data_IF_727449196247
#
_entry.id   IF_727449196247
#
_cell.length_a   1.000
_cell.length_b   1.000
_cell.length_c   1.000
_cell.angle_alpha   90.00
_cell.angle_beta   90.00
_cell.angle_gamma   90.00
#
_symmetry.space_group_name_H-M   'P 1'
#
loop_
_entity.id
_entity.type
_entity.pdbx_description
1 polymer ?
#
# COMPACT_ATOMS: atom_id res chain seq x y z
N UNK A 1 -1.35 -23.14 -29.56
CA UNK A 1 0.18 -21.61 -30.00
C UNK A 1 0.44 -21.00 -29.39
N UNK A 2 0.83 -21.33 -28.39
CA UNK A 2 1.62 -20.64 -26.62
C UNK A 2 2.12 -19.27 -27.56
N UNK A 3 1.34 -17.90 -27.54
CA UNK A 3 1.87 -16.62 -27.50
C UNK A 3 3.02 -16.12 -26.04
N UNK A 4 3.86 -16.98 -25.99
CA UNK A 4 5.75 -16.90 -25.39
C UNK A 4 5.64 -14.86 -25.56
N UNK A 5 4.72 -14.28 -24.58
CA UNK A 5 5.03 -12.92 -24.31
C UNK A 5 6.12 -12.67 -23.79
N UNK A 6 7.06 -11.93 -24.65
CA UNK A 6 8.31 -11.82 -24.18
C UNK A 6 8.48 -10.87 -23.19
N UNK A 7 8.21 -11.94 -22.11
CA UNK A 7 8.45 -11.14 -20.40
C UNK A 7 9.68 -10.30 -19.85
N UNK A 8 10.84 -9.97 -20.69
CA UNK A 8 12.03 -9.37 -20.72
C UNK A 8 12.37 -8.20 -20.91
N UNK A 9 11.09 -7.44 -20.90
CA UNK A 9 11.05 -5.90 -20.83
C UNK A 9 12.15 -5.87 -19.22
N UNK A 10 13.12 -4.89 -19.44
CA UNK A 10 13.84 -4.67 -18.22
C UNK A 10 13.15 -4.03 -16.88
N UNK A 11 12.60 -5.03 -16.50
CA UNK A 11 12.12 -4.15 -15.24
C UNK A 11 12.71 -4.68 -14.13
N UNK A 12 13.04 -3.25 -13.91
CA UNK A 12 14.12 -3.36 -12.26
C UNK A 12 12.95 -3.89 -11.29
N UNK A 13 13.21 -4.76 -10.85
CA UNK A 13 13.04 -5.03 -9.09
C UNK A 13 13.19 -4.49 -8.23
N UNK A 14 12.25 -3.74 -7.59
CA UNK A 14 12.38 -2.94 -6.52
C UNK A 14 11.70 -1.28 -6.85
N UNK A 15 12.65 0.00 -6.67
CA UNK A 15 11.89 1.13 -6.83
C UNK A 15 11.46 1.42 -8.28
N UNK A 16 10.18 1.94 -8.82
CA UNK A 16 9.82 2.11 -10.19
C UNK A 16 10.12 3.64 -9.92
N UNK A 17 10.75 4.06 -10.69
CA UNK A 17 10.67 5.59 -11.22
C UNK A 17 9.72 6.29 -11.67
N UNK A 18 8.95 6.48 -11.29
CA UNK A 18 7.51 7.47 -11.25
C UNK A 18 8.10 9.03 -10.50
N UNK A 19 7.31 9.66 -11.21
CA UNK A 19 7.67 11.41 -11.21
C UNK A 19 6.75 11.77 -9.37
N UNK A 20 5.69 11.35 -9.62
CA UNK A 20 4.59 12.26 -8.67
C UNK A 20 4.80 10.58 -7.80
N UNK A 21 4.86 9.91 -7.97
CA UNK A 21 4.99 8.33 -7.09
C UNK A 21 6.25 7.89 -6.40
N UNK A 22 7.53 8.41 -5.84
CA UNK A 22 8.34 8.51 -5.30
C UNK A 22 8.28 6.90 -4.71
N UNK A 23 7.30 6.49 -3.75
CA UNK A 23 7.91 5.26 -2.78
C UNK A 23 7.22 3.96 -3.43
N UNK A 24 6.59 4.22 -5.24
CA UNK A 24 6.68 3.07 -5.48
C UNK A 24 7.61 1.81 -6.12
N UNK A 25 7.02 0.94 -5.51
CA UNK A 25 7.87 -0.88 -5.89
C UNK A 25 7.57 -1.61 -6.26
N UNK A 26 8.09 -2.50 -7.01
CA UNK A 26 7.74 -3.82 -7.71
C UNK A 26 8.24 -4.57 -6.55
N UNK A 27 7.70 -5.90 -6.03
CA UNK A 27 8.15 -7.02 -5.35
C UNK A 27 8.93 -8.05 -6.12
N UNK A 28 8.59 -8.01 -7.33
CA UNK A 28 9.27 -8.15 -7.95
C UNK A 28 11.18 -9.01 -7.70
N UNK A 29 11.32 -10.66 -8.30
CA UNK A 29 12.68 -10.76 -8.03
C UNK A 29 13.49 -11.50 -6.54
N UNK A 30 12.30 -10.93 -5.14
CA UNK A 30 12.03 -11.13 -3.99
C UNK A 30 11.78 -12.80 -4.37
N UNK A 31 13.03 -13.16 -3.56
CA UNK A 31 13.63 -15.10 -3.08
C UNK A 31 12.32 -15.29 -1.82
N UNK A 32 11.58 -16.43 -2.37
CA UNK A 32 11.21 -17.19 -0.69
C UNK A 32 12.10 -18.33 -0.69
N UNK A 33 11.64 -18.85 0.59
CA UNK A 33 13.22 -19.93 1.34
C UNK A 33 12.95 -21.51 0.36
N UNK A 34 12.03 -21.40 -0.15
CA UNK A 34 12.04 -22.80 -1.07
C UNK A 34 12.78 -22.04 -2.46
N UNK A 35 13.50 -21.32 -2.62
CA UNK A 35 13.96 -20.61 -4.23
C UNK A 35 13.59 -20.17 -4.90
N UNK A 36 11.87 -20.27 -4.83
CA UNK A 36 10.97 -19.34 -6.32
C UNK A 36 10.98 -17.87 -6.14
N UNK A 37 10.61 -16.94 -7.02
CA UNK A 37 10.41 -16.03 -7.10
C UNK A 37 9.39 -15.24 -7.54
N UNK A 38 8.81 -13.81 -6.53
CA UNK A 38 8.17 -13.48 -7.18
C UNK A 38 8.19 -12.71 -8.16
N UNK A 39 7.42 -12.91 -9.25
CA UNK A 39 7.27 -12.31 -10.76
C UNK A 39 7.43 -10.79 -10.90
N UNK A 40 7.78 -10.21 -11.76
CA UNK A 40 7.98 -9.06 -11.87
C UNK A 40 6.35 -8.31 -12.34
N UNK A 41 6.25 -7.02 -12.43
CA UNK A 41 5.49 -6.14 -12.81
C UNK A 41 3.80 -7.16 -12.37
N UNK A 42 4.02 -8.06 -10.90
CA UNK A 42 2.61 -8.48 -10.67
C UNK A 42 2.35 -8.24 -9.04
N UNK A 43 3.22 -7.46 -8.43
CA UNK A 43 2.85 -7.38 -6.71
C UNK A 43 3.83 -5.39 -6.46
N UNK A 44 2.68 -4.55 -6.57
CA UNK A 44 3.29 -3.33 -6.46
C UNK A 44 3.21 -2.86 -5.46
N UNK A 45 3.84 -2.14 -4.33
CA UNK A 45 2.96 -1.34 -3.30
C UNK A 45 3.31 0.11 -3.59
N UNK A 46 2.60 1.15 -3.01
CA UNK A 46 2.96 2.81 -3.34
C UNK A 46 1.96 3.25 -2.00
N UNK A 47 2.71 4.53 -2.03
CA UNK A 47 1.66 5.64 -1.84
C UNK A 47 0.65 6.04 -2.31
N UNK A 48 -0.50 7.25 -1.73
CA UNK A 48 -1.77 7.54 -2.58
C UNK A 48 -1.03 7.88 -3.66
N UNK A 49 -1.99 7.84 -4.90
CA UNK A 49 -2.21 7.95 -6.81
C UNK A 49 -2.56 9.29 -6.78
N UNK A 50 -2.82 10.18 -5.89
CA UNK A 50 -3.67 11.38 -6.46
C UNK A 50 -2.50 12.67 -7.02
N UNK A 51 -0.98 12.11 -6.43
CA UNK A 51 0.39 12.67 -7.06
C UNK A 51 0.90 12.60 -8.43
N UNK A 52 -0.12 11.34 -9.03
CA UNK A 52 0.76 10.74 -10.25
C UNK A 52 0.36 11.99 -11.73
N UNK A 53 1.80 11.85 -12.11
CA UNK A 53 1.47 12.25 -13.39
C UNK A 53 0.99 11.79 -14.19
N UNK A 54 0.00 12.39 -15.53
CA UNK A 54 -0.38 11.24 -16.89
C UNK A 54 0.54 10.49 -17.01
N UNK A 55 1.93 10.92 -17.29
CA UNK A 55 3.16 9.91 -17.90
C UNK A 55 3.07 8.84 -16.76
N UNK A 56 3.37 8.80 -15.24
CA UNK A 56 3.16 8.06 -14.33
C UNK A 56 2.29 6.82 -14.66
N UNK A 57 1.03 7.60 -14.85
CA UNK A 57 -0.16 6.66 -15.29
C UNK A 57 -0.25 5.57 -16.16
N UNK A 58 0.05 6.26 -17.25
CA UNK A 58 0.59 6.03 -18.88
C UNK A 58 1.61 4.52 -18.71
N UNK A 59 2.37 4.78 -17.77
CA UNK A 59 3.45 3.60 -17.72
C UNK A 59 2.85 2.90 -16.13
N UNK A 60 2.21 2.72 -15.68
CA UNK A 60 1.66 2.07 -14.69
C UNK A 60 0.99 1.34 -15.44
N UNK A 61 0.04 2.08 -16.23
CA UNK A 61 -0.91 1.23 -17.31
C UNK A 61 -0.13 0.41 -18.36
N UNK A 62 0.55 0.74 -19.41
CA UNK A 62 1.00 0.35 -20.37
C UNK A 62 2.76 -1.01 -19.87
N UNK A 63 3.46 -0.71 -19.66
CA UNK A 63 4.53 -0.74 -18.82
C UNK A 63 4.57 -1.73 -17.94
N UNK A 64 3.60 -1.45 -16.63
CA UNK A 64 3.45 -2.67 -15.88
C UNK A 64 2.35 -3.27 -15.60
N UNK A 65 1.38 -3.16 -16.74
CA UNK A 65 0.11 -3.39 -16.92
C UNK A 65 -0.70 -3.64 -15.76
N UNK A 66 -0.84 -2.47 -15.18
CA UNK A 66 -1.96 -2.25 -13.88
C UNK A 66 -2.85 -2.89 -14.02
N UNK A 67 -3.98 -3.37 -13.57
CA UNK A 67 -5.27 -4.25 -13.67
C UNK A 67 -5.90 -3.27 -12.55
N UNK A 68 -5.33 -3.78 -11.19
CA UNK A 68 -6.09 -3.42 -9.80
C UNK A 68 -5.17 -2.51 -9.42
N UNK A 69 -6.37 -1.82 -8.15
CA UNK A 69 -5.54 -0.83 -7.41
C UNK A 69 -6.52 -0.94 -5.81
N UNK A 70 -5.70 -1.38 -4.68
CA UNK A 70 -6.13 -1.55 -3.62
C UNK A 70 -5.44 -0.55 -2.95
N UNK A 71 -6.83 0.42 -1.90
CA UNK A 71 -6.70 2.11 -1.64
C UNK A 71 -7.29 1.19 -0.08
N UNK A 72 -6.04 0.86 0.77
CA UNK A 72 -5.96 0.99 2.43
C UNK A 72 -6.63 2.13 2.97
N UNK A 73 -6.44 3.44 2.38
CA UNK A 73 -7.06 4.35 3.03
C UNK A 73 -8.09 4.62 3.46
N UNK A 74 -8.62 5.27 4.60
CA UNK A 74 -9.87 5.76 5.46
C UNK A 74 -11.05 6.02 4.10
N UNK A 75 -12.28 6.14 3.94
CA UNK A 75 -13.23 6.70 3.40
C UNK A 75 -12.92 8.71 3.44
N UNK A 76 -12.27 8.84 4.92
CA UNK A 76 -12.22 10.82 4.73
C UNK A 76 -10.72 10.78 3.83
N UNK A 77 -10.30 10.16 3.91
CA UNK A 77 -8.82 10.38 3.18
C UNK A 77 -8.72 10.15 1.92
N UNK A 78 -9.63 9.31 1.31
CA UNK A 78 -9.83 8.89 -0.44
C UNK A 78 -11.04 10.02 -1.03
N UNK A 79 -11.97 10.60 -0.01
CA UNK A 79 -12.66 11.84 -0.29
C UNK A 79 -12.19 12.99 -0.74
N UNK A 80 -11.14 13.19 0.33
CA UNK A 80 -10.31 14.55 0.03
C UNK A 80 -8.69 14.47 -0.93
N UNK A 81 -8.77 13.08 -1.25
CA UNK A 81 -7.68 13.34 -2.43
C UNK A 81 -7.67 11.97 -3.31
N UNK A 82 -8.87 12.02 -3.52
CA UNK A 82 -9.38 11.11 -4.77
C UNK A 82 -7.98 10.10 -5.67
N UNK A 83 -8.30 9.01 -6.24
CA UNK A 83 -6.99 8.87 -6.67
C UNK A 83 -7.83 8.64 -8.22
N UNK A 84 -6.84 8.78 -9.57
CA UNK A 84 -7.39 9.25 -10.76
C UNK A 84 -7.86 7.95 -11.57
N UNK A 85 -9.00 8.66 -12.14
CA UNK A 85 -9.42 7.25 -13.07
C UNK A 85 -8.15 6.83 -14.08
N UNK A 86 -8.27 5.38 -14.59
CA UNK A 86 -7.84 4.78 -15.03
C UNK A 86 -8.60 3.90 -16.08
N UNK A 87 -7.88 4.07 -17.26
CA UNK A 87 -9.21 2.99 -18.03
C UNK A 87 -8.47 1.55 -17.97
N UNK A 88 -9.47 0.70 -18.04
CA UNK A 88 -9.22 -0.38 -17.60
C UNK A 88 -8.58 -1.19 -16.43
N UNK A 89 -8.53 -0.30 -15.32
CA UNK A 89 -8.06 -0.74 -13.82
C UNK A 89 -9.34 -0.64 -13.45
N UNK A 90 -9.39 -1.68 -12.54
CA UNK A 90 -10.28 -1.61 -10.91
C UNK A 90 -9.73 -0.92 -10.10
N UNK A 91 -10.68 0.04 -9.25
CA UNK A 91 -10.19 0.49 -7.89
C UNK A 91 -11.04 -0.01 -6.98
N UNK A 92 -10.29 -0.61 -5.98
CA UNK A 92 -10.91 -1.46 -4.85
C UNK A 92 -10.72 -1.12 -3.93
N UNK A 93 -11.90 -0.05 -2.72
CA UNK A 93 -11.35 0.24 -2.06
C UNK A 93 -11.50 -0.82 -0.24
N UNK A 94 -10.26 -0.81 0.32
CA UNK A 94 -10.36 -1.79 0.91
C UNK A 94 -9.94 -1.22 2.56
N UNK A 95 -10.27 -0.37 2.97
CA UNK A 95 -9.64 0.52 4.35
C UNK A 95 -9.55 -0.40 5.51
N UNK A 96 -7.93 -0.66 5.60
CA UNK A 96 -7.60 -1.27 6.67
C UNK A 96 -7.97 0.05 7.99
N UNK A 97 -7.77 0.73 8.18
CA UNK A 97 -8.65 1.60 9.18
C UNK A 97 -9.71 2.16 9.11
N UNK A 98 -10.52 1.85 10.10
CA UNK A 98 -11.82 2.62 10.35
C UNK A 98 -12.07 4.02 11.37
N UNK A 99 -13.04 4.81 11.09
CA UNK A 99 -12.71 5.92 11.79
C UNK A 99 -12.95 5.96 13.24
N UNK A 100 -13.74 4.77 13.55
CA UNK A 100 -13.72 4.47 15.29
C UNK A 100 -12.56 3.86 15.58
N UNK A 101 -11.76 3.29 15.05
CA UNK A 101 -10.38 2.57 15.17
C UNK A 101 -9.23 3.92 15.46
N UNK A 102 -9.84 4.25 14.76
CA UNK A 102 -8.71 5.52 14.46
C UNK A 102 -9.14 7.01 15.53
N UNK A 103 -9.65 6.92 16.49
CA UNK A 103 -10.13 7.66 18.01
C UNK A 103 -10.41 9.24 17.09
N UNK A 104 -10.47 9.42 15.69
CA UNK A 104 -10.22 10.42 15.59
C UNK A 104 -11.67 10.91 14.96
N UNK A 105 -12.44 11.45 15.63
CA UNK A 105 -14.13 12.00 15.61
C UNK A 105 -12.83 13.77 15.02
N UNK A 106 -13.18 13.74 13.62
CA UNK A 106 -13.36 15.08 12.50
C UNK A 106 -13.63 16.27 13.54
N UNK A 107 -14.44 16.40 14.41
CA UNK A 107 -14.90 17.36 14.73
C UNK A 107 -14.32 18.71 15.00
N UNK A 108 -12.84 18.86 14.96
CA UNK A 108 -12.21 20.18 15.19
C UNK A 108 -11.58 20.08 13.81
N UNK A 109 -12.29 20.46 12.81
CA UNK A 109 -11.74 21.17 11.76
C UNK A 109 -11.48 22.60 11.78
N UNK A 110 -10.02 23.04 11.97
CA UNK A 110 -9.61 24.18 12.21
C UNK A 110 -9.56 24.68 10.90
N UNK A 111 -10.26 25.12 10.11
CA UNK A 111 -10.38 25.63 8.24
C UNK A 111 -9.00 25.94 8.23
N UNK A 112 -7.91 25.67 7.21
CA UNK A 112 -6.82 25.89 6.91
C UNK A 112 -5.69 25.39 6.93
N UNK A 113 -5.60 24.03 7.60
CA UNK A 113 -4.09 23.22 7.83
C UNK A 113 -4.09 22.07 6.64
N UNK A 114 -3.16 21.80 6.35
CA UNK A 114 -3.17 20.80 4.94
C UNK A 114 -3.43 19.37 5.97
N UNK A 115 -4.11 18.74 5.65
CA UNK A 115 -5.15 17.57 6.00
C UNK A 115 -3.62 16.16 5.59
N UNK A 116 -2.97 15.93 7.30
CA UNK A 116 -2.15 14.97 7.13
C UNK A 116 -2.33 13.79 7.06
N UNK A 117 -1.68 12.60 7.08
CA UNK A 117 -1.78 11.46 7.14
C UNK A 117 -2.40 11.41 8.38
N UNK A 118 -3.64 10.44 8.28
CA UNK A 118 -4.00 9.79 9.73
C UNK A 118 -3.39 9.20 10.71
N UNK A 119 -2.34 8.76 10.42
CA UNK A 119 -1.42 8.01 11.34
C UNK A 119 -0.63 9.23 11.99
N UNK A 120 -0.22 10.32 11.00
CA UNK A 120 0.76 11.37 11.70
C UNK A 120 -0.41 12.24 12.65
N UNK A 121 -1.84 12.40 12.31
CA UNK A 121 -2.53 12.76 12.89
C UNK A 121 -2.87 12.78 14.29
N UNK A 122 -2.57 10.88 14.37
CA UNK A 122 -2.88 10.62 15.61
C UNK A 122 -1.35 10.40 16.21
N UNK A 123 -0.67 10.53 16.04
CA UNK A 123 0.61 10.37 16.73
C UNK A 123 0.80 12.67 17.10
N UNK A 124 0.41 13.07 16.51
CA UNK A 124 0.24 14.78 16.62
C UNK A 124 -0.92 14.61 17.92
N UNK A 125 -2.00 14.23 17.96
CA UNK A 125 -2.75 14.63 18.99
C UNK A 125 -2.13 13.79 20.24
N UNK A 126 -1.41 12.14 20.27
CA UNK A 126 -1.31 11.70 21.76
C UNK A 126 -0.01 12.48 22.00
N UNK A 127 0.55 13.55 20.96
CA UNK A 127 1.91 13.93 21.90
C UNK A 127 1.64 15.31 22.43
N UNK A 128 0.07 15.90 21.86
CA UNK A 128 -0.99 17.06 22.38
C UNK A 128 -1.37 16.93 23.65
N UNK A 129 -1.49 15.52 23.72
CA UNK A 129 -1.94 14.73 25.44
C UNK A 129 -1.29 14.55 26.24
N UNK A 130 0.17 14.89 26.35
CA UNK A 130 1.22 14.43 27.20
C UNK A 130 1.72 13.01 26.87
N UNK A 131 0.87 12.23 26.34
CA UNK A 131 1.23 10.87 26.18
C UNK A 131 2.66 10.32 25.31
N UNK A 132 3.11 9.68 26.08
CA UNK A 132 4.81 8.97 25.38
C UNK A 132 4.53 8.63 23.65
N UNK A 133 5.05 8.95 22.85
CA UNK A 133 4.86 8.83 21.41
C UNK A 133 5.66 7.37 21.25
N UNK A 134 6.04 6.57 21.58
CA UNK A 134 6.94 5.37 21.32
C UNK A 134 5.92 4.53 21.73
N UNK A 135 5.17 4.81 22.80
CA UNK A 135 4.43 3.93 23.03
C UNK A 135 2.79 3.47 22.37
N UNK A 136 2.79 4.96 21.81
CA UNK A 136 1.64 5.40 20.97
C UNK A 136 1.75 4.18 19.30
N UNK A 137 3.41 4.67 19.12
CA UNK A 137 3.71 4.18 17.61
C UNK A 137 3.51 2.29 17.68
N UNK A 138 3.80 1.80 19.00
CA UNK A 138 4.12 0.88 19.00
C UNK A 138 2.21 -0.23 19.30
N UNK A 139 1.63 0.88 20.09
CA UNK A 139 -0.01 0.16 20.10
C UNK A 139 -0.55 0.50 18.92
N UNK A 140 -0.32 1.51 18.11
CA UNK A 140 -0.60 1.47 16.66
C UNK A 140 -0.50 0.40 15.90
N UNK A 141 1.09 -0.15 15.72
CA UNK A 141 1.27 -0.76 15.11
C UNK A 141 1.00 -2.33 15.21
N UNK A 142 0.64 -2.77 16.76
CA UNK A 142 -0.16 -3.72 17.31
C UNK A 142 -1.31 -3.78 16.81
N UNK A 143 -2.86 -2.98 16.76
CA UNK A 143 -3.63 -2.63 15.99
C UNK A 143 -3.59 -2.80 14.88
N UNK A 144 -2.71 -2.42 14.21
CA UNK A 144 -2.88 -3.00 12.70
C UNK A 144 -2.64 -4.62 12.49
N UNK A 145 -2.36 -5.04 13.32
CA UNK A 145 -1.59 -6.38 13.11
C UNK A 145 -3.40 -7.10 14.02
N UNK A 146 -3.65 -7.02 14.95
CA UNK A 146 -4.75 -7.36 16.16
C UNK A 146 -5.78 -7.27 16.00
N UNK A 147 -6.01 -5.97 15.74
CA UNK A 147 -7.73 -5.28 15.29
C UNK A 147 -8.31 -6.63 14.46
N UNK A 148 -9.56 -6.72 14.51
CA UNK A 148 -10.54 -7.44 14.08
C UNK A 148 -11.23 -6.97 12.88
N UNK A 149 -11.58 -5.95 12.81
CA UNK A 149 -11.41 -5.26 11.26
C UNK A 149 -10.37 -4.82 10.52
N UNK A 150 -8.80 -4.46 10.96
CA UNK A 150 -7.51 -4.69 9.90
C UNK A 150 -7.63 -5.68 9.76
N UNK A 151 -7.44 -7.25 10.26
CA UNK A 151 -7.21 -8.35 10.43
C UNK A 151 -8.52 -9.15 9.53
N UNK A 152 -9.75 -8.40 9.13
CA UNK A 152 -10.17 -8.93 8.28
C UNK A 152 -10.53 -8.06 7.11
N UNK A 153 -9.94 -6.90 6.81
CA UNK A 153 -9.57 -6.05 5.82
C UNK A 153 -8.39 -6.71 4.92
N UNK A 154 -7.01 -7.30 5.89
CA UNK A 154 -5.80 -7.40 5.33
C UNK A 154 -6.39 -9.43 4.85
N UNK A 155 -7.11 -10.09 5.41
CA UNK A 155 -7.77 -11.62 4.78
C UNK A 155 -8.31 -11.41 3.65
N UNK A 156 -9.30 -9.80 3.53
CA UNK A 156 -9.92 -9.42 2.16
C UNK A 156 -9.17 -9.08 0.78
N UNK A 157 -7.87 -8.12 1.26
CA UNK A 157 -6.56 -8.07 0.66
C UNK A 157 -6.12 -9.59 -0.19
N UNK A 158 -5.44 -10.60 0.49
CA UNK A 158 -5.15 -11.68 -0.04
C UNK A 158 -6.17 -12.28 -0.69
N UNK A 159 -7.67 -12.31 -0.53
CA UNK A 159 -8.14 -12.54 -1.74
C UNK A 159 -8.82 -12.01 -3.02
N UNK A 160 -8.81 -10.77 -2.57
CA UNK A 160 -8.49 -9.95 -4.13
C UNK A 160 -7.28 -10.63 -4.86
N UNK A 161 -5.98 -10.49 -4.02
CA UNK A 161 -4.74 -10.72 -4.74
C UNK A 161 -4.99 -12.49 -5.46
N UNK A 162 -5.80 -13.35 -4.77
CA UNK A 162 -5.67 -14.48 -5.47
C UNK A 162 -6.63 -14.49 -6.13
N UNK A 163 -7.85 -13.69 -6.44
CA UNK A 163 -9.04 -13.82 -7.46
C UNK A 163 -8.17 -12.75 -8.93
N UNK A 164 -7.27 -11.82 -8.72
CA UNK A 164 -6.44 -11.14 -9.73
C UNK A 164 -6.13 -12.00 -11.00
N UNK A 165 -6.22 -10.77 -12.00
CA UNK A 165 -5.77 -12.16 -12.90
C UNK A 165 -4.37 -11.61 -13.12
N UNK A 166 -3.84 -11.97 -14.54
CA UNK A 166 -2.29 -11.81 -15.12
C UNK A 166 -1.90 -10.62 -14.90
N UNK A 167 -2.34 -9.33 -14.62
CA UNK A 167 -1.91 -8.17 -15.13
C UNK A 167 -1.78 -7.67 -13.52
N UNK A 168 -1.03 -6.32 -12.97
CA UNK A 168 -0.11 -6.17 -11.87
C UNK A 168 -1.74 -5.92 -10.90
N UNK A 169 -1.03 -6.46 -9.59
CA UNK A 169 -1.96 -5.36 -8.49
C UNK A 169 -1.30 -4.42 -7.59
N UNK A 170 -1.53 -3.09 -7.68
CA UNK A 170 -1.13 -2.28 -7.35
C UNK A 170 -1.95 -1.75 -5.64
N UNK A 171 -1.34 -2.20 -3.95
CA UNK A 171 -1.88 -1.40 -3.07
C UNK A 171 -1.25 -0.54 -2.89
N UNK A 172 -2.53 0.72 -2.07
CA UNK A 172 -1.16 1.90 -1.58
C UNK A 172 -2.20 2.07 -0.41
N UNK A 173 -1.58 2.85 0.39
CA UNK A 173 -2.47 3.83 1.33
C UNK A 173 -1.46 5.60 1.28
N UNK A 174 -1.63 6.55 1.76
CA UNK A 174 -1.80 7.77 2.02
C UNK A 174 0.01 8.14 1.63
N UNK A 175 1.26 7.35 2.79
CA UNK A 175 2.37 7.55 2.66
C UNK A 175 2.68 6.21 1.59
N UNK A 176 2.28 5.17 1.69
CA UNK A 176 2.81 3.87 0.97
C UNK A 176 3.56 3.43 2.47
N UNK A 177 3.91 3.81 3.59
CA UNK A 177 4.52 3.40 4.78
C UNK A 177 3.88 1.59 5.44
N UNK A 178 2.73 2.33 6.37
CA UNK A 178 2.38 1.71 7.88
C UNK A 178 1.28 0.70 7.38
N UNK A 179 0.25 1.12 6.69
CA UNK A 179 -0.65 0.34 6.34
C UNK A 179 -0.22 -0.61 5.17
N UNK A 180 0.32 -0.12 4.32
CA UNK A 180 0.82 -0.66 3.56
C UNK A 180 2.82 -1.66 3.34
N UNK A 181 2.93 -1.07 4.89
CA UNK A 181 3.94 -1.77 5.16
C UNK A 181 3.62 -3.13 5.69
N UNK A 182 2.34 -3.22 6.50
CA UNK A 182 2.12 -4.39 7.46
C UNK A 182 1.43 -5.48 5.95
N UNK A 183 0.29 -4.94 5.29
CA UNK A 183 0.10 -5.76 3.74
C UNK A 183 1.19 -6.64 3.60
N UNK A 184 2.28 -5.42 3.36
CA UNK A 184 3.16 -6.08 2.31
C UNK A 184 4.03 -7.45 3.28
N UNK A 185 4.48 -7.12 4.89
CA UNK A 185 5.09 -8.27 5.51
C UNK A 185 4.09 -9.34 5.81
N UNK A 186 2.70 -9.18 5.83
CA UNK A 186 1.95 -10.54 6.52
C UNK A 186 2.03 -11.18 4.55
N UNK A 187 1.88 -10.47 3.35
CA UNK A 187 2.11 -11.00 2.05
C UNK A 187 3.40 -11.76 1.93
N UNK A 188 4.03 -11.15 2.44
CA UNK A 188 6.10 -11.95 2.16
C UNK A 188 5.70 -13.10 2.97
N UNK A 189 5.23 -13.01 3.92
CA UNK A 189 5.59 -14.01 5.19
C UNK A 189 4.58 -15.34 5.42
N UNK A 190 3.57 -14.23 4.01
CA UNK A 190 2.87 -16.09 3.43
C UNK A 190 3.41 -16.23 2.18
N UNK A 191 4.42 -16.27 1.52
CA UNK A 191 4.74 -16.61 0.22
C UNK A 191 6.25 -17.08 1.03
N UNK A 192 6.36 -17.22 2.20
CA UNK A 192 7.53 -17.83 2.74
C UNK A 192 8.99 -17.56 2.83
N UNK A 193 8.83 -16.02 2.41
CA UNK A 193 9.99 -15.37 2.24
C UNK A 193 10.39 -15.23 3.99
N UNK A 194 12.46 -14.68 3.84
CA UNK A 194 12.91 -14.40 4.90
C UNK A 194 12.41 -13.65 5.98
N UNK A 195 12.48 -13.66 6.85
CA UNK A 195 12.39 -12.22 8.59
C UNK A 195 13.28 -11.47 7.67
N UNK A 196 14.65 -11.36 7.71
CA UNK A 196 15.46 -10.33 7.33
C UNK A 196 15.58 -9.54 6.09
N UNK A 197 14.53 -10.32 4.66
CA UNK A 197 14.45 -9.71 3.54
C UNK A 197 13.04 -8.91 3.73
N UNK A 198 11.90 -9.31 4.72
CA UNK A 198 10.84 -8.76 4.71
C UNK A 198 11.19 -6.90 5.92
N UNK A 199 11.86 -7.12 6.52
CA UNK A 199 11.93 -6.27 7.53
C UNK A 199 13.04 -5.44 6.44
N UNK A 200 14.29 -5.71 5.85
CA UNK A 200 14.42 -4.69 4.32
C UNK A 200 13.72 -3.97 3.85
N UNK A 201 13.02 -4.68 3.73
CA UNK A 201 11.74 -4.21 2.32
C UNK A 201 11.08 -2.94 3.20
N UNK A 202 10.57 -3.10 4.41
CA UNK A 202 9.39 -2.54 5.31
C UNK A 202 10.73 -1.22 5.49
N UNK A 203 11.51 -0.87 5.99
CA UNK A 203 12.18 -0.27 6.42
C UNK A 203 12.63 0.65 5.44
N UNK A 204 12.65 0.69 3.82
CA UNK A 204 13.12 1.17 2.58
C UNK A 204 11.97 2.24 2.43
N UNK A 205 11.21 2.36 3.13
CA UNK A 205 10.10 3.16 2.79
C UNK A 205 10.51 4.60 3.33
#
# INVERSE_FOLDING_TARGET
MEQNVNRTANHCTGRIPLEGLPNTRDLGGIRTMEGKKILPARLIRSGALYEATPADLERLVGEWRLGTVVDFRTAVERSQKPDPDMDGVTNIFNPILNEETVGITFEDEEEGKPKQDAILGMLEHASSLGGDPELYVDKLYENLVVDEHASSYYGRFFDILLEADDRAVLWHCTAGKDRVGVGTALLLSALSVDRDTIIRDFVRT
#
